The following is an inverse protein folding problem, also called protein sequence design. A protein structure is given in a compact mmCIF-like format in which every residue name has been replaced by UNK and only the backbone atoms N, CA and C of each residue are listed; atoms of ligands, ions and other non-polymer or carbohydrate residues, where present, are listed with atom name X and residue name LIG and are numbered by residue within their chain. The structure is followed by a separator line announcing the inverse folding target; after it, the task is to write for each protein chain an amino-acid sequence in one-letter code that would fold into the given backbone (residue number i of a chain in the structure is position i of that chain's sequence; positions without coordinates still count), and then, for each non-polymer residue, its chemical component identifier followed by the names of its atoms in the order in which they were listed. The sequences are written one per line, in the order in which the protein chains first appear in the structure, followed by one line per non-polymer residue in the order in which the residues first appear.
data_IF_746811500643
#
_entry.id   IF_746811500643
#
_cell.length_a   1.000
_cell.length_b   1.000
_cell.length_c   1.000
_cell.angle_alpha   90.00
_cell.angle_beta   90.00
_cell.angle_gamma   90.00
#
_symmetry.space_group_name_H-M   'P 1'
#
loop_
_entity.id
_entity.type
_entity.pdbx_description
1 polymer ?
#
# COMPACT_ATOMS: atom_id res chain seq x y z
N UNK A 1 15.25 24.88 -1.79
CA UNK A 1 15.99 24.20 -0.40
C UNK A 1 17.31 23.76 -0.96
N UNK A 2 18.41 23.81 0.41
CA UNK A 2 19.51 23.82 -0.29
C UNK A 2 19.98 22.50 -0.98
N UNK A 3 19.07 21.62 -1.10
CA UNK A 3 19.36 19.78 -1.82
C UNK A 3 18.60 19.99 -3.14
N UNK A 4 17.85 21.53 -3.36
CA UNK A 4 17.57 21.72 -4.79
C UNK A 4 16.18 20.57 -4.74
N UNK A 5 15.27 19.81 -3.62
CA UNK A 5 13.87 19.48 -3.67
C UNK A 5 13.14 20.23 -3.50
N UNK A 6 11.90 19.80 -4.22
CA UNK A 6 10.58 20.19 -3.81
C UNK A 6 9.80 19.55 -2.74
N UNK A 7 8.88 20.52 -2.15
CA UNK A 7 8.01 20.06 -1.07
C UNK A 7 6.96 19.96 -1.31
N UNK A 8 5.91 18.55 -1.62
CA UNK A 8 4.25 18.51 -1.49
C UNK A 8 3.50 17.56 -0.58
N UNK A 9 3.03 17.71 -0.69
CA UNK A 9 1.92 16.87 0.41
C UNK A 9 1.11 16.18 -0.13
N UNK A 10 0.90 14.71 1.21
CA UNK A 10 -0.17 13.59 0.63
C UNK A 10 -1.44 14.32 0.66
N UNK A 11 -2.55 13.29 -0.38
CA UNK A 11 -4.03 14.12 -0.41
C UNK A 11 -5.29 14.08 0.17
N UNK A 12 -4.46 13.77 1.80
CA UNK A 12 -5.19 14.11 3.17
C UNK A 12 -4.60 15.48 3.45
N UNK A 13 -3.11 16.21 3.38
CA UNK A 13 -2.52 16.85 4.06
C UNK A 13 -2.33 18.25 3.30
N UNK A 14 -4.12 18.63 2.58
CA UNK A 14 -4.12 19.54 1.85
C UNK A 14 -3.33 20.86 2.33
N UNK A 15 -2.93 21.75 1.32
CA UNK A 15 -2.21 22.89 1.40
C UNK A 15 -1.60 23.13 3.04
N UNK A 16 -0.82 21.62 3.31
CA UNK A 16 0.02 21.70 4.40
C UNK A 16 -0.41 20.97 5.89
N UNK A 17 -1.77 21.02 5.78
CA UNK A 17 -2.72 20.66 7.18
C UNK A 17 -2.32 19.24 7.50
N UNK A 18 -1.75 18.84 8.14
CA UNK A 18 -1.83 17.64 8.70
C UNK A 18 -2.80 17.09 9.84
N UNK A 19 -3.83 16.88 8.97
CA UNK A 19 -4.98 16.16 9.53
C UNK A 19 -5.22 14.99 10.59
N UNK A 20 -4.29 14.39 10.62
CA UNK A 20 -3.81 13.33 11.79
C UNK A 20 -3.38 13.90 13.17
N UNK A 21 -3.34 15.29 13.11
CA UNK A 21 -3.24 16.30 13.90
C UNK A 21 -3.71 17.31 14.38
N UNK A 22 -5.30 16.92 13.66
CA UNK A 22 -6.79 17.93 14.32
C UNK A 22 -6.92 18.30 15.61
N UNK A 23 -7.31 18.82 16.28
CA UNK A 23 -7.29 18.71 17.90
C UNK A 23 -8.93 17.50 18.14
N UNK A 24 -8.89 16.80 18.89
CA UNK A 24 -9.94 15.98 19.16
C UNK A 24 -11.34 16.42 19.25
N UNK A 25 -11.14 17.62 20.32
CA UNK A 25 -12.50 17.95 20.94
C UNK A 25 -12.97 19.10 19.67
N UNK A 26 -12.55 19.27 18.23
CA UNK A 26 -12.60 20.37 17.32
C UNK A 26 -13.50 20.20 16.08
N UNK A 27 -14.81 20.04 15.83
CA UNK A 27 -15.45 19.22 14.80
C UNK A 27 -14.80 19.99 13.10
N UNK A 28 -14.67 18.58 12.35
CA UNK A 28 -14.00 18.93 11.37
C UNK A 28 -14.82 18.98 10.60
N UNK A 29 -15.58 20.12 9.68
CA UNK A 29 -16.91 19.83 9.09
C UNK A 29 -16.56 21.17 7.96
N UNK A 30 -16.05 21.47 6.81
CA UNK A 30 -16.19 22.32 6.02
C UNK A 30 -17.85 22.95 6.09
N UNK A 31 -18.42 22.38 5.30
CA UNK A 31 -20.46 22.41 5.19
C UNK A 31 -20.83 23.32 6.77
N UNK A 32 -20.56 22.85 8.01
CA UNK A 32 -20.82 23.22 9.41
C UNK A 32 -20.20 24.59 9.55
N UNK A 33 -18.43 24.20 9.69
CA UNK A 33 -17.48 24.79 10.34
C UNK A 33 -16.60 25.44 9.66
N UNK A 34 -16.85 26.22 8.26
CA UNK A 34 -15.45 26.13 7.94
C UNK A 34 -14.20 26.94 7.91
N UNK A 35 -14.72 28.05 8.77
CA UNK A 35 -14.06 29.10 9.73
C UNK A 35 -12.82 28.15 10.63
N UNK A 36 -13.16 26.92 10.88
CA UNK A 36 -12.02 26.24 11.58
C UNK A 36 -10.82 26.04 10.17
N UNK A 37 -11.48 25.15 9.17
CA UNK A 37 -10.87 25.03 8.59
C UNK A 37 -9.87 25.90 7.59
N UNK A 38 -10.66 27.13 7.00
CA UNK A 38 -10.11 27.98 6.46
C UNK A 38 -8.95 28.58 7.09
N UNK A 39 -8.82 28.82 8.87
CA UNK A 39 -7.98 29.52 9.90
C UNK A 39 -6.67 28.35 9.91
N UNK A 40 -7.00 27.25 9.85
CA UNK A 40 -6.01 25.52 9.92
C UNK A 40 -4.77 25.90 8.20
N UNK A 41 -6.20 26.01 7.35
CA UNK A 41 -5.52 26.13 6.38
C UNK A 41 -4.61 27.59 5.76
N UNK A 42 -4.89 28.44 6.35
CA UNK A 42 -4.19 30.02 5.73
C UNK A 42 -2.77 29.91 7.19
N UNK A 43 -3.12 29.11 8.28
CA UNK A 43 -1.85 28.83 9.52
C UNK A 43 -1.18 27.93 8.96
N UNK A 44 -1.28 27.06 8.24
CA UNK A 44 -0.74 25.62 7.12
C UNK A 44 0.32 26.07 6.10
N UNK A 45 -0.39 27.12 5.17
CA UNK A 45 0.18 27.98 4.22
C UNK A 45 1.60 28.72 4.82
N UNK A 46 1.37 29.37 5.73
CA UNK A 46 2.31 30.59 6.38
C UNK A 46 3.25 30.24 7.31
N UNK A 47 3.37 28.41 7.62
CA UNK A 47 4.16 27.87 8.38
C UNK A 47 5.24 27.37 7.57
N UNK A 48 5.29 27.49 6.36
CA UNK A 48 6.15 27.38 5.13
C UNK A 48 7.73 28.13 4.91
N UNK A 49 8.20 28.54 5.10
CA UNK A 49 9.30 29.37 4.24
C UNK A 49 9.02 29.94 2.97
N UNK A 50 9.30 31.61 2.92
CA UNK A 50 8.33 32.17 1.82
C UNK A 50 9.37 31.88 0.33
N UNK A 51 10.68 31.50 0.69
CA UNK A 51 11.10 31.17 -0.22
C UNK A 51 11.61 29.51 -0.59
N UNK A 52 10.71 28.31 -0.01
CA UNK A 52 10.35 26.87 -0.16
C UNK A 52 9.55 27.01 -1.05
N UNK A 53 10.16 26.40 -2.50
CA UNK A 53 9.60 25.70 -3.05
C UNK A 53 8.25 24.83 -2.85
N UNK A 54 7.22 24.68 -3.28
CA UNK A 54 6.18 23.58 -2.52
C UNK A 54 5.39 23.50 -3.97
N UNK A 55 4.91 22.31 -4.48
CA UNK A 55 3.81 22.01 -4.53
C UNK A 55 2.62 21.78 -4.00
N UNK A 56 1.67 22.30 -4.67
CA UNK A 56 0.33 22.80 -2.97
C UNK A 56 -0.76 21.68 -3.66
N UNK A 57 -0.93 20.83 -2.85
CA UNK A 57 -1.60 19.72 -3.13
C UNK A 57 -3.42 20.44 -2.57
N UNK A 58 -4.38 20.79 -2.94
CA UNK A 58 -5.74 20.64 -2.85
C UNK A 58 -6.60 19.51 -2.85
N UNK A 59 -8.02 19.92 -2.42
CA UNK A 59 -9.30 19.02 -2.08
C UNK A 59 -9.77 18.75 -0.58
N UNK A 60 -10.49 18.06 -0.59
CA UNK A 60 -10.99 18.20 0.90
C UNK A 60 -11.64 16.68 1.00
N UNK A 61 -10.65 16.08 2.14
CA UNK A 61 -11.07 14.54 2.60
C UNK A 61 -11.02 14.61 4.37
N UNK A 62 -12.00 13.84 4.54
CA UNK A 62 -11.58 13.47 6.05
C UNK A 62 -10.40 13.26 6.68
N UNK A 63 -10.28 13.24 8.36
CA UNK A 63 -9.13 13.35 9.02
C UNK A 63 -7.92 12.52 8.76
N UNK A 64 -8.44 10.96 8.60
CA UNK A 64 -7.99 9.46 8.98
C UNK A 64 -8.02 8.71 7.54
N UNK A 65 -7.95 9.20 6.74
CA UNK A 65 -7.88 9.09 4.85
C UNK A 65 -9.22 8.42 4.71
N UNK A 66 -10.42 8.82 5.33
CA UNK A 66 -11.71 8.37 4.54
C UNK A 66 -12.28 9.55 4.18
N UNK A 67 -13.64 9.53 3.41
CA UNK A 67 -14.41 10.52 3.13
C UNK A 67 -15.16 11.59 4.17
N UNK A 68 -14.86 12.87 3.50
CA UNK A 68 -14.86 13.42 4.12
C UNK A 68 -16.46 13.79 5.38
N UNK A 69 -17.45 13.08 4.48
CA UNK A 69 -18.46 13.40 4.85
C UNK A 69 -18.83 11.70 6.57
N UNK A 70 -17.82 10.98 6.58
CA UNK A 70 -17.55 10.69 7.97
C UNK A 70 -17.91 11.38 9.07
N UNK A 71 -16.93 12.50 8.88
CA UNK A 71 -16.36 13.64 10.02
C UNK A 71 -17.97 14.78 9.68
N UNK A 72 -18.58 15.20 8.79
CA UNK A 72 -19.56 16.07 8.36
C UNK A 72 -20.51 15.61 8.11
N UNK A 73 -21.27 14.72 8.72
CA UNK A 73 -22.55 13.79 8.48
C UNK A 73 -23.57 14.95 7.93
N UNK A 74 -23.42 16.56 8.03
CA UNK A 74 -24.93 17.03 7.59
C UNK A 74 -24.74 17.53 6.32
N UNK A 75 -23.62 17.22 5.33
CA UNK A 75 -23.58 17.18 4.24
C UNK A 75 -24.54 15.98 3.75
N UNK A 76 -25.35 16.51 2.84
CA UNK A 76 -26.41 14.99 1.76
C UNK A 76 -25.71 14.19 1.54
N UNK A 77 -26.43 12.96 1.30
CA UNK A 77 -25.76 11.74 0.61
C UNK A 77 -25.95 11.52 -0.55
N UNK A 78 -25.83 13.09 -1.11
CA UNK A 78 -25.93 12.59 -2.77
C UNK A 78 -24.05 12.46 -3.06
N UNK A 79 -24.12 12.16 -3.78
CA UNK A 79 -22.49 12.57 -4.83
C UNK A 79 -22.31 14.01 -5.48
N UNK A 80 -23.22 14.99 -5.91
CA UNK A 80 -23.86 16.30 -6.51
C UNK A 80 -23.29 16.97 -4.72
N UNK A 81 -23.98 16.70 -3.80
CA UNK A 81 -23.78 17.07 -2.97
C UNK A 81 -22.43 17.47 -2.43
N UNK A 82 -21.58 16.03 -2.18
CA UNK A 82 -20.70 15.99 -1.74
C UNK A 82 -19.47 16.20 -2.64
N UNK A 83 -19.53 16.76 -4.03
CA UNK A 83 -19.08 17.35 -4.82
C UNK A 83 -19.03 18.89 -5.19
N UNK A 84 -19.78 19.41 -4.54
CA UNK A 84 -20.11 20.90 -4.52
C UNK A 84 -19.57 21.53 -3.26
N UNK A 85 -19.22 20.23 -1.72
CA UNK A 85 -18.40 20.73 -0.87
C UNK A 85 -17.11 20.81 -1.03
N UNK A 86 -16.75 19.33 -1.97
CA UNK A 86 -14.95 19.46 -1.99
C UNK A 86 -14.54 20.48 -3.28
N UNK A 87 -15.40 21.05 -3.90
CA UNK A 87 -15.39 22.31 -5.27
C UNK A 87 -15.16 23.41 -3.89
N UNK A 88 -16.17 23.64 -3.22
CA UNK A 88 -16.27 24.91 -2.50
C UNK A 88 -14.98 25.07 -1.51
N UNK A 89 -14.41 24.24 -1.05
CA UNK A 89 -13.22 23.84 -0.16
C UNK A 89 -12.14 24.37 -1.11
N UNK A 90 -11.69 23.83 -2.39
CA UNK A 90 -10.92 23.87 -3.28
C UNK A 90 -10.99 25.37 -3.52
N UNK A 91 -11.97 25.87 -4.00
CA UNK A 91 -12.02 27.13 -4.16
C UNK A 91 -11.50 28.22 -3.12
N UNK A 92 -12.13 28.01 -1.96
CA UNK A 92 -11.25 28.52 -0.83
C UNK A 92 -9.89 28.50 -0.25
N UNK A 93 -9.27 27.26 -1.13
CA UNK A 93 -7.70 26.58 -0.90
C UNK A 93 -6.89 28.06 -1.82
N UNK A 94 -7.69 28.08 -3.33
CA UNK A 94 -7.11 28.73 -3.87
C UNK A 94 -7.00 30.18 -3.66
N UNK A 95 -7.74 30.46 -3.33
CA UNK A 95 -8.12 31.96 -2.60
C UNK A 95 -6.87 32.53 -1.51
N UNK A 96 -6.91 31.63 -0.95
CA UNK A 96 -6.07 31.46 0.32
C UNK A 96 -4.60 31.47 0.06
N UNK A 97 -4.16 30.58 -1.02
CA UNK A 97 -2.88 30.20 -1.45
C UNK A 97 -2.23 31.66 -2.52
N UNK A 98 -3.26 32.15 -3.58
CA UNK A 98 -3.07 33.21 -4.18
C UNK A 98 -2.86 34.19 -3.39
N UNK A 99 -3.53 34.92 -2.02
CA UNK A 99 -3.07 35.87 -1.71
C UNK A 99 -1.15 35.68 -0.75
N UNK A 100 -1.48 34.26 -0.19
CA UNK A 100 -0.29 33.91 0.86
C UNK A 100 0.96 33.84 -0.41
N UNK A 101 0.78 33.30 -1.32
CA UNK A 101 1.75 32.22 -2.31
C UNK A 101 1.62 33.08 -3.65
N UNK A 102 1.47 33.79 -4.13
CA UNK A 102 1.12 33.98 -5.52
C UNK A 102 2.38 33.33 -6.79
N UNK A 103 1.16 32.77 -7.81
CA UNK A 103 2.03 31.94 -8.60
C UNK A 103 2.18 30.27 -8.29
N UNK A 104 2.05 30.30 -6.95
CA UNK A 104 2.07 28.63 -6.57
C UNK A 104 1.61 27.85 -7.77
N UNK A 105 2.12 26.55 -7.85
CA UNK A 105 1.87 25.75 -8.53
C UNK A 105 0.86 25.11 -7.35
N UNK A 106 -0.25 23.75 -8.41
CA UNK A 106 -1.34 23.71 -7.90
C UNK A 106 -1.92 22.67 -8.41
N UNK A 107 -2.22 21.16 -7.30
CA UNK A 107 -2.91 19.85 -8.21
C UNK A 107 -3.96 19.37 -7.28
N UNK A 108 -4.43 18.79 -7.86
CA UNK A 108 -5.66 17.95 -6.87
C UNK A 108 -4.95 16.29 -6.90
N UNK A 109 -4.83 15.63 -5.81
CA UNK A 109 -5.13 13.67 -5.83
C UNK A 109 -5.63 13.27 -5.70
N UNK A 110 -6.88 12.81 -6.86
CA UNK A 110 -8.20 12.87 -7.18
C UNK A 110 -8.19 11.07 -6.00
N UNK A 111 -7.85 10.97 -4.83
CA UNK A 111 -7.40 9.79 -4.67
C UNK A 111 -9.51 9.39 -4.09
N UNK A 112 -9.09 7.94 -3.88
CA UNK A 112 -10.77 6.75 -3.39
C UNK A 112 -12.16 7.16 -4.26
N UNK A 113 -12.91 8.25 -3.26
CA UNK A 113 -13.84 8.51 -3.25
C UNK A 113 -14.17 9.75 -4.63
N UNK A 114 -13.13 10.50 -4.48
CA UNK A 114 -13.65 11.63 -5.83
C UNK A 114 -12.66 11.22 -6.83
N UNK A 115 -12.10 9.52 -7.55
CA UNK A 115 -12.61 9.22 -9.09
C UNK A 115 -13.84 8.99 -9.25
N UNK A 116 -14.67 8.51 -8.64
CA UNK A 116 -15.84 7.92 -9.63
C UNK A 116 -16.87 9.89 -9.55
N UNK A 117 -16.63 10.95 -8.68
CA UNK A 117 -17.32 12.19 -8.51
C UNK A 117 -16.70 12.79 -9.56
N UNK A 118 -15.38 12.93 -10.19
CA UNK A 118 -14.97 13.37 -11.56
C UNK A 118 -15.17 12.78 -12.68
N UNK A 119 -15.44 11.04 -12.58
CA UNK A 119 -15.80 10.42 -14.01
C UNK A 119 -17.11 10.89 -14.30
N UNK A 120 -18.22 11.22 -13.33
CA UNK A 120 -19.57 11.39 -13.32
C UNK A 120 -19.59 12.59 -14.19
N UNK A 121 -18.53 13.84 -13.94
CA UNK A 121 -18.48 15.06 -14.39
C UNK A 121 -19.34 16.13 -13.45
N UNK A 122 -19.32 15.55 -12.19
CA UNK A 122 -19.53 16.30 -10.67
C UNK A 122 -19.27 17.08 -10.08
N UNK A 123 -17.78 16.70 -9.86
CA UNK A 123 -16.63 16.97 -9.46
C UNK A 123 -15.38 17.70 -10.67
N UNK A 124 -15.22 19.12 -10.88
CA UNK A 124 -14.59 19.66 -12.04
C UNK A 124 -13.57 20.33 -11.22
N UNK A 125 -12.71 20.35 -11.84
CA UNK A 125 -11.29 21.07 -11.63
C UNK A 125 -10.99 22.71 -11.71
N UNK A 126 -11.09 23.82 -11.30
CA UNK A 126 -10.86 25.18 -11.56
C UNK A 126 -9.58 25.02 -12.33
N UNK A 127 -9.47 25.68 -13.47
CA UNK A 127 -8.40 26.33 -14.44
C UNK A 127 -7.14 26.32 -13.56
N UNK A 128 -6.09 25.97 -14.19
CA UNK A 128 -4.50 25.73 -13.37
C UNK A 128 -4.36 25.29 -12.45
N UNK A 129 -5.60 24.17 -11.69
CA UNK A 129 -5.00 22.94 -10.97
C UNK A 129 -5.22 22.15 -11.79
N UNK A 130 -4.02 21.31 -12.17
CA UNK A 130 -3.81 19.88 -12.38
C UNK A 130 -4.06 18.76 -11.76
N UNK A 131 -4.88 17.79 -12.36
CA UNK A 131 -5.41 16.62 -11.90
C UNK A 131 -4.58 15.62 -12.28
N UNK A 132 -4.34 14.66 -10.69
CA UNK A 132 -3.46 13.57 -11.03
C UNK A 132 -4.49 12.72 -10.39
N UNK A 133 -4.37 11.63 -11.10
CA UNK A 133 -5.33 10.29 -11.36
C UNK A 133 -4.42 9.23 -9.96
N UNK A 134 -5.23 9.15 -9.20
CA UNK A 134 -4.63 7.71 -8.71
C UNK A 134 -4.57 6.71 -9.30
N UNK A 135 -3.75 5.19 -8.76
CA UNK A 135 -3.89 4.26 -8.72
C UNK A 135 -4.79 3.21 -7.58
N UNK A 136 -5.48 2.39 -7.66
CA UNK A 136 -5.46 1.07 -7.10
C UNK A 136 -4.85 1.08 -5.91
N UNK A 137 -3.63 1.17 -5.28
CA UNK A 137 -2.42 0.62 -4.78
C UNK A 137 -1.96 -0.64 -5.27
N UNK A 138 -2.21 -0.82 -6.45
CA UNK A 138 -1.58 -2.44 -7.01
C UNK A 138 -0.94 -1.88 -8.31
N UNK A 139 -0.41 -0.14 -8.75
CA UNK A 139 -0.32 -0.31 -9.98
C UNK A 139 -1.07 0.10 -11.15
N UNK A 140 -2.36 0.15 -11.29
CA UNK A 140 -3.33 -0.08 -11.91
C UNK A 140 -4.29 1.40 -11.93
N UNK A 141 -3.84 2.16 -12.86
CA UNK A 141 -4.15 4.02 -12.56
C UNK A 141 -5.60 3.73 -12.92
N UNK A 142 -6.75 4.11 -12.10
CA UNK A 142 -8.08 4.89 -11.96
C UNK A 142 -8.87 6.01 -12.45
N UNK A 143 -8.11 5.81 -13.98
CA UNK A 143 -8.52 6.82 -15.01
C UNK A 143 -10.16 6.39 -15.84
N UNK A 144 -9.86 5.02 -15.63
CA UNK A 144 -11.01 4.35 -16.94
C UNK A 144 -10.36 4.72 -18.30
N UNK A 145 -9.44 4.95 -18.37
CA UNK A 145 -8.13 5.46 -20.03
C UNK A 145 -8.52 6.87 -20.02
N UNK A 146 -9.19 7.85 -19.42
CA UNK A 146 -9.30 9.10 -19.39
C UNK A 146 -8.28 10.00 -19.39
N UNK A 147 -7.54 9.34 -18.98
CA UNK A 147 -6.08 10.18 -18.48
C UNK A 147 -5.79 10.78 -19.89
N UNK A 148 -5.01 12.50 -19.68
CA UNK A 148 -5.15 13.26 -20.52
C UNK A 148 -4.10 13.67 -20.76
N UNK A 149 -3.42 15.01 -21.90
CA UNK A 149 -2.23 15.68 -21.80
C UNK A 149 -2.49 16.81 -20.14
N UNK A 150 -1.27 16.93 -19.87
CA UNK A 150 -1.29 18.35 -18.76
C UNK A 150 -2.05 17.77 -17.34
N UNK A 151 -1.93 16.64 -16.96
CA UNK A 151 -2.19 16.00 -15.97
C UNK A 151 -1.13 14.82 -15.22
N UNK A 152 -1.22 14.16 -14.34
CA UNK A 152 -0.24 13.41 -13.27
C UNK A 152 -1.35 12.40 -12.82
N UNK A 153 0.10 11.73 -12.32
CA UNK A 153 -0.29 10.49 -11.81
C UNK A 153 0.69 10.20 -10.52
N UNK A 154 -0.53 9.70 -9.08
CA UNK A 154 -0.23 9.37 -8.07
C UNK A 154 -0.34 7.60 -7.45
N UNK A 155 0.94 7.36 -7.84
CA UNK A 155 1.10 5.68 -8.20
C UNK A 155 1.79 4.76 -7.17
N UNK A 156 1.28 3.51 -6.69
CA UNK A 156 2.15 3.17 -6.01
C UNK A 156 2.89 1.68 -6.51
N UNK A 157 4.37 1.63 -5.54
CA UNK A 157 5.14 0.38 -5.82
C UNK A 157 4.89 -0.33 -4.51
N UNK A 158 4.55 0.30 -3.48
CA UNK A 158 4.27 -0.42 -2.25
C UNK A 158 3.08 0.39 -1.63
N UNK A 159 2.04 -0.56 -0.89
CA UNK A 159 0.95 0.73 -0.24
C UNK A 159 0.56 -0.39 0.95
N UNK A 160 0.43 0.59 1.99
CA UNK A 160 -0.58 -0.41 3.17
C UNK A 160 -1.77 -0.27 2.73
N UNK A 161 -2.75 -1.57 2.47
CA UNK A 161 -3.63 -2.00 2.55
C UNK A 161 -4.42 -3.20 3.02
N UNK A 162 -5.12 -3.36 2.39
CA UNK A 162 -6.03 -5.09 3.01
C UNK A 162 -4.90 -6.04 2.28
N UNK A 163 -4.73 -5.89 1.19
CA UNK A 163 -4.31 -7.00 0.36
C UNK A 163 -3.05 -6.76 -0.71
N UNK A 164 -2.20 -5.30 -0.55
CA UNK A 164 -1.87 -4.84 -1.83
C UNK A 164 0.19 -5.34 -0.93
N UNK A 165 1.02 -5.04 -1.17
CA UNK A 165 2.48 -5.49 -0.89
C UNK A 165 3.13 -4.45 0.41
N UNK A 166 3.70 -4.65 0.96
CA UNK A 166 4.33 -3.77 2.20
C UNK A 166 5.95 -4.06 2.36
N UNK A 167 5.92 -5.11 2.21
CA UNK A 167 7.41 -5.63 2.68
C UNK A 167 7.97 -6.36 1.65
N UNK A 168 7.68 -6.28 0.51
CA UNK A 168 8.53 -7.11 -0.67
C UNK A 168 7.72 -6.34 -1.59
N UNK A 169 8.74 -6.59 -3.53
CA UNK A 169 8.38 -6.03 -4.47
C UNK A 169 6.91 -6.96 -4.89
N UNK A 170 6.17 -6.10 -5.14
CA UNK A 170 4.88 -6.89 -6.28
C UNK A 170 3.89 -6.41 -7.14
N UNK A 171 4.34 -5.50 -7.73
CA UNK A 171 4.16 -4.49 -8.36
C UNK A 171 5.13 -5.00 -9.90
N UNK A 172 4.07 -5.63 -10.73
CA UNK A 172 5.02 -6.24 -12.08
C UNK A 172 5.34 -5.11 -13.05
N UNK A 173 6.74 -5.26 -13.60
CA UNK A 173 7.85 -4.46 -14.49
C UNK A 173 6.67 -4.16 -15.89
N UNK A 174 6.12 -5.10 -16.25
CA UNK A 174 5.15 -4.51 -17.45
C UNK A 174 3.72 -4.38 -17.28
N UNK A 175 3.72 -3.98 -16.21
CA UNK A 175 2.24 -3.21 -14.90
C UNK A 175 2.87 -1.72 -15.03
N UNK A 176 4.21 -1.52 -14.73
CA UNK A 176 4.46 -0.39 -14.74
C UNK A 176 4.70 0.14 -16.13
N UNK A 177 5.22 -0.48 -17.08
CA UNK A 177 5.22 -0.24 -18.34
C UNK A 177 4.43 0.00 -19.27
N UNK A 178 3.27 -1.03 -18.87
CA UNK A 178 2.07 -0.27 -19.43
C UNK A 178 1.12 0.74 -18.84
N UNK A 179 1.45 0.89 -17.66
CA UNK A 179 0.24 2.24 -17.08
C UNK A 179 0.49 3.53 -17.18
N UNK A 180 2.31 3.59 -16.59
CA UNK A 180 3.04 4.48 -16.62
C UNK A 180 2.79 5.23 -18.20
N UNK A 181 3.23 4.18 -19.22
CA UNK A 181 3.75 4.47 -20.94
C UNK A 181 2.25 4.98 -21.03
N UNK A 182 1.12 4.55 -20.86
CA UNK A 182 -0.06 4.84 -21.11
C UNK A 182 -0.31 6.23 -20.65
N UNK A 183 -0.34 6.77 -19.32
CA UNK A 183 0.40 7.89 -19.33
C UNK A 183 0.86 8.78 -19.79
N UNK A 184 2.21 8.73 -19.82
CA UNK A 184 3.50 9.19 -20.84
C UNK A 184 2.56 9.46 -22.32
N UNK A 185 2.08 8.38 -23.04
CA UNK A 185 1.42 8.49 -23.98
C UNK A 185 0.29 9.63 -24.53
N UNK A 186 -0.40 9.42 -23.72
CA UNK A 186 -1.44 10.80 -23.14
C UNK A 186 -0.99 11.89 -23.21
N UNK A 187 0.41 12.47 -22.44
CA UNK A 187 0.78 13.71 -21.90
C UNK A 187 0.88 14.24 -20.81
N UNK A 188 -0.02 13.02 -19.88
CA UNK A 188 0.33 13.05 -18.60
C UNK A 188 1.14 13.19 -17.73
N UNK A 189 2.35 14.05 -18.02
CA UNK A 189 3.75 14.15 -17.88
C UNK A 189 4.18 15.44 -16.82
N UNK A 190 2.79 16.16 -16.40
CA UNK A 190 2.88 17.15 -14.97
C UNK A 190 3.32 16.54 -14.09
N UNK A 191 3.21 15.13 -13.32
CA UNK A 191 3.28 14.79 -12.23
C UNK A 191 3.47 13.39 -11.99
N UNK A 192 4.23 12.85 -11.32
CA UNK A 192 4.68 11.62 -10.60
C UNK A 192 4.84 11.68 -9.15
N UNK A 193 4.02 10.84 -8.56
CA UNK A 193 4.18 10.73 -6.88
C UNK A 193 4.19 9.14 -7.08
N UNK A 194 5.41 8.63 -6.50
CA UNK A 194 5.50 7.08 -6.12
C UNK A 194 5.40 7.01 -4.47
N UNK A 195 4.33 6.45 -4.31
CA UNK A 195 4.34 5.74 -2.39
C UNK A 195 5.22 4.43 -2.52
N UNK A 196 6.12 4.25 -1.95
CA UNK A 196 7.12 3.50 -1.56
C UNK A 196 7.07 2.95 -0.06
N UNK A 197 5.66 3.07 0.67
CA UNK A 197 5.76 2.63 1.76
C UNK A 197 7.03 3.23 2.83
N UNK A 198 7.59 2.20 3.04
CA UNK A 198 9.00 2.16 3.98
C UNK A 198 10.14 2.10 2.85
N UNK A 199 10.30 2.28 1.74
CA UNK A 199 11.09 2.50 0.54
C UNK A 199 12.14 1.72 0.48
N UNK A 200 12.80 0.86 1.34
CA UNK A 200 13.70 -0.35 1.70
C UNK A 200 13.20 -1.78 0.98
N UNK A 201 12.38 -1.99 0.88
CA UNK A 201 11.89 -3.20 0.25
C UNK A 201 11.91 -3.19 -0.79
N UNK A 202 11.04 -1.65 -1.90
CA UNK A 202 10.42 -1.63 -2.98
C UNK A 202 12.05 -0.84 -4.30
N UNK A 203 13.37 -0.79 -4.46
CA UNK A 203 13.80 0.00 -4.94
C UNK A 203 13.83 -0.43 -6.31
N UNK A 204 13.58 -2.23 -6.16
CA UNK A 204 13.90 -2.23 -8.21
C UNK A 204 12.50 -1.51 -9.20
N UNK A 205 11.55 -1.52 -8.16
CA UNK A 205 10.47 -1.07 -8.96
C UNK A 205 9.86 0.33 -8.73
N UNK A 206 10.20 1.06 -7.93
CA UNK A 206 10.34 2.33 -7.49
C UNK A 206 11.52 2.99 -8.53
N UNK A 207 12.87 2.37 -8.76
CA UNK A 207 13.61 2.50 -9.93
C UNK A 207 13.04 2.73 -11.14
N UNK A 208 12.09 1.73 -11.78
CA UNK A 208 11.87 1.02 -12.83
C UNK A 208 10.65 2.55 -13.47
N UNK A 209 9.75 3.05 -12.46
CA UNK A 209 8.87 3.60 -12.23
C UNK A 209 9.53 5.30 -12.21
N UNK A 210 10.97 5.46 -11.74
CA UNK A 210 11.30 6.61 -11.90
C UNK A 210 11.89 6.59 -13.51
N UNK A 211 12.72 5.84 -13.73
CA UNK A 211 13.43 5.69 -15.36
C UNK A 211 12.67 5.92 -16.00
N UNK A 212 11.63 5.59 -16.11
CA UNK A 212 10.46 5.92 -17.04
C UNK A 212 9.80 6.90 -17.08
N UNK A 213 9.84 8.01 -15.77
CA UNK A 213 9.27 8.97 -15.22
C UNK A 213 9.78 9.99 -16.04
N UNK A 214 11.68 9.43 -15.85
CA UNK A 214 12.52 10.76 -16.46
C UNK A 214 12.76 10.65 -17.84
N UNK A 215 12.51 9.46 -18.28
CA UNK A 215 12.70 9.22 -20.26
C UNK A 215 11.65 8.05 -20.73
N UNK A 216 10.33 8.55 -20.95
CA UNK A 216 9.66 7.10 -21.37
C UNK A 216 9.75 6.77 -22.49
N UNK A 217 10.65 7.91 -23.38
CA UNK A 217 11.06 6.74 -24.68
C UNK A 217 11.41 5.39 -25.08
N UNK A 218 12.89 4.70 -24.46
CA UNK A 218 13.06 3.89 -24.35
C UNK A 218 11.47 2.64 -23.91
N UNK A 219 10.76 3.21 -23.20
CA UNK A 219 9.84 1.80 -22.75
C UNK A 219 8.65 2.10 -23.52
N UNK A 220 8.48 3.02 -24.48
CA UNK A 220 7.33 3.55 -25.08
C UNK A 220 7.68 2.29 -26.18
N UNK A 221 8.75 2.78 -26.99
CA UNK A 221 9.40 1.94 -28.21
C UNK A 221 9.56 0.80 -28.53
N UNK A 222 9.31 -0.63 -27.12
CA UNK A 222 9.96 -1.59 -27.17
C UNK A 222 8.96 -1.79 -25.90
N UNK A 223 7.85 -2.49 -26.54
CA UNK A 223 7.51 -4.21 -25.82
C UNK A 223 7.71 -4.92 -24.65
N UNK A 224 9.10 -5.30 -25.03
CA UNK A 224 10.12 -5.80 -23.90
C UNK A 224 10.87 -4.94 -23.04
N UNK A 225 10.76 -3.62 -23.10
CA UNK A 225 11.21 -2.44 -22.12
C UNK A 225 11.54 -3.12 -20.56
N UNK A 226 10.60 -3.69 -19.99
CA UNK A 226 10.26 -4.12 -18.78
C UNK A 226 11.41 -5.00 -18.37
N UNK A 227 11.56 -5.92 -19.24
CA UNK A 227 12.88 -7.20 -19.40
C UNK A 227 14.22 -6.73 -19.68
N UNK A 228 14.19 -5.77 -20.28
CA UNK A 228 15.74 -5.26 -20.90
C UNK A 228 15.75 -4.59 -19.44
N UNK A 229 15.30 -3.75 -18.77
CA UNK A 229 15.00 -3.25 -17.58
C UNK A 229 16.01 -3.79 -16.51
N UNK A 230 15.23 -5.14 -16.18
CA UNK A 230 15.51 -6.24 -15.13
C UNK A 230 16.82 -6.60 -15.63
N UNK A 231 16.86 -6.72 -16.60
CA UNK A 231 18.29 -7.80 -16.91
C UNK A 231 19.84 -6.20 -16.54
N UNK A 232 19.05 -5.16 -17.23
CA UNK A 232 20.11 -4.42 -17.19
C UNK A 232 20.27 -4.01 -14.78
N UNK A 233 19.27 -4.00 -14.25
CA UNK A 233 18.86 -3.87 -13.36
C UNK A 233 20.12 -5.11 -12.55
N UNK A 234 19.40 -6.36 -12.63
CA UNK A 234 20.39 -7.39 -12.46
C UNK A 234 21.79 -7.57 -12.75
N UNK A 235 22.08 -6.99 -13.95
CA UNK A 235 23.37 -6.51 -14.03
C UNK A 235 24.13 -5.56 -13.03
N UNK A 236 23.61 -4.43 -12.88
CA UNK A 236 24.34 -3.01 -11.83
C UNK A 236 24.23 -4.08 -10.29
N UNK A 237 23.05 -4.55 -10.16
CA UNK A 237 23.23 -4.62 -8.55
C UNK A 237 24.07 -6.40 -7.94
N UNK A 238 24.79 -7.08 -8.97
CA UNK A 238 24.82 -8.22 -9.09
C UNK A 238 26.22 -8.75 -10.08
N UNK A 239 26.38 -7.88 -10.97
CA UNK A 239 26.84 -8.09 -11.82
C UNK A 239 26.77 -9.26 -13.08
N UNK A 240 27.48 -9.00 -14.30
CA UNK A 240 27.05 -9.39 -15.57
C UNK A 240 26.46 -11.21 -15.29
N UNK A 241 27.64 -11.81 -14.38
CA UNK A 241 26.92 -13.67 -14.44
C UNK A 241 26.01 -14.01 -13.50
N UNK A 242 25.98 -13.33 -12.81
CA UNK A 242 24.54 -13.57 -11.89
C UNK A 242 23.14 -13.05 -12.73
N UNK A 243 23.05 -12.00 -13.63
CA UNK A 243 22.46 -10.90 -14.18
C UNK A 243 21.07 -12.14 -14.67
N UNK A 244 21.51 -12.97 -15.45
CA UNK A 244 20.71 -14.29 -15.81
C UNK A 244 19.68 -14.83 -15.33
N UNK A 245 20.47 -15.40 -14.35
CA UNK A 245 19.88 -16.02 -12.93
C UNK A 245 18.77 -15.14 -12.10
N UNK A 246 19.20 -14.29 -11.89
CA UNK A 246 18.34 -13.17 -11.38
C UNK A 246 17.27 -12.50 -12.30
N UNK A 247 17.32 -12.00 -13.11
CA UNK A 247 16.28 -12.75 -14.26
C UNK A 247 15.47 -13.04 -14.22
N UNK A 248 15.82 -14.71 -14.60
CA UNK A 248 14.74 -16.01 -14.80
C UNK A 248 14.36 -16.02 -13.09
N UNK A 249 14.49 -15.94 -12.02
CA UNK A 249 14.24 -15.68 -10.55
C UNK A 249 12.97 -14.50 -10.90
N UNK A 250 13.65 -13.17 -11.18
CA UNK A 250 12.31 -12.33 -10.56
C UNK A 250 11.15 -12.25 -11.55
N UNK A 251 10.83 -12.62 -12.85
CA UNK A 251 10.24 -13.29 -13.68
C UNK A 251 9.36 -14.13 -12.82
N UNK A 252 9.74 -15.46 -12.44
CA UNK A 252 9.57 -16.46 -11.79
C UNK A 252 8.46 -16.10 -10.39
N UNK A 253 9.06 -14.84 -9.70
CA UNK A 253 8.56 -14.68 -8.52
C UNK A 253 7.51 -13.67 -8.51
N UNK A 254 7.30 -12.60 -9.41
CA UNK A 254 6.37 -11.86 -10.12
C UNK A 254 4.90 -12.66 -10.67
N UNK A 255 5.47 -13.65 -11.45
CA UNK A 255 4.20 -14.35 -11.88
C UNK A 255 3.98 -15.52 -10.50
N UNK A 256 4.72 -15.52 -9.34
CA UNK A 256 4.28 -16.87 -8.39
C UNK A 256 3.25 -17.09 -8.01
N UNK A 257 2.74 -15.54 -7.07
CA UNK A 257 1.39 -15.71 -6.54
C UNK A 257 0.12 -16.03 -7.55
N UNK A 258 -0.65 -16.63 -6.08
CA UNK A 258 -1.92 -17.09 -6.52
C UNK A 258 -3.18 -15.54 -6.63
N UNK A 259 -4.02 -16.23 -7.61
CA UNK A 259 -5.59 -15.05 -7.95
C UNK A 259 -6.46 -15.74 -6.95
N UNK A 260 -6.80 -14.69 -6.06
CA UNK A 260 -8.19 -14.82 -5.36
C UNK A 260 -9.43 -14.53 -5.88
N UNK A 261 -9.10 -14.02 -7.55
CA UNK A 261 -10.38 -13.61 -7.92
C UNK A 261 -10.08 -12.75 -9.51
N UNK A 262 -11.19 -12.41 -10.66
CA UNK A 262 -10.97 -11.83 -11.56
C UNK A 262 -9.58 -11.04 -12.11
N UNK A 263 -10.03 -9.40 -11.36
CA UNK A 263 -9.15 -8.55 -11.55
C UNK A 263 -7.88 -9.06 -10.92
N UNK A 264 -6.96 -8.12 -11.90
CA UNK A 264 -5.26 -8.48 -11.96
C UNK A 264 -4.85 -7.94 -10.64
N UNK A 265 -5.85 -6.72 -9.91
CA UNK A 265 -5.14 -6.96 -8.33
C UNK A 265 -5.74 -7.75 -7.37
N UNK A 266 -6.30 -8.60 -7.79
CA UNK A 266 -7.08 -9.70 -6.84
C UNK A 266 -5.86 -11.00 -6.52
N UNK A 267 -4.43 -10.10 -6.91
CA UNK A 267 -3.40 -11.34 -6.60
C UNK A 267 -3.10 -11.39 -4.95
N UNK A 268 -2.59 -12.21 -4.52
CA UNK A 268 -1.80 -12.55 -3.23
C UNK A 268 -0.29 -12.07 -2.92
N UNK A 269 -0.89 -10.84 -2.08
CA UNK A 269 0.72 -10.08 -1.51
C UNK A 269 0.97 -10.32 0.09
N UNK A 270 2.07 -9.92 0.73
CA UNK A 270 2.47 -10.25 1.76
C UNK A 270 1.03 -9.31 3.22
N UNK A 271 0.67 -8.75 2.82
CA UNK A 271 -0.92 -8.45 3.57
C UNK A 271 -1.64 -9.15 3.17
N UNK A 272 -2.24 -9.32 1.91
CA UNK A 272 -3.20 -10.28 1.99
C UNK A 272 -3.51 -11.57 2.50
N UNK A 273 -1.82 -12.39 2.63
CA UNK A 273 -1.55 -13.93 3.62
C UNK A 273 -1.83 -13.58 4.43
N UNK A 274 -1.65 -12.90 5.45
CA UNK A 274 -1.59 -11.93 6.64
C UNK A 274 -2.89 -11.65 6.98
N UNK A 275 -3.84 -10.92 6.19
CA UNK A 275 -5.11 -10.21 6.76
C UNK A 275 -6.07 -11.53 6.79
N UNK A 276 -5.97 -12.35 5.43
CA UNK A 276 -7.18 -13.39 5.29
C UNK A 276 -6.89 -14.50 6.23
N UNK A 277 -5.27 -15.00 6.51
CA UNK A 277 -5.34 -15.70 7.96
C UNK A 277 -6.10 -15.50 9.23
N UNK A 278 -5.60 -14.10 8.98
CA UNK A 278 -6.38 -13.32 10.52
C UNK A 278 -7.94 -13.41 10.42
N UNK A 279 -8.59 -12.81 9.68
CA UNK A 279 -10.23 -13.32 9.65
C UNK A 279 -10.70 -14.88 9.76
N UNK A 280 -9.86 -15.72 9.29
CA UNK A 280 -10.08 -17.33 9.34
C UNK A 280 -9.69 -17.60 11.25
N UNK A 281 -8.27 -16.64 11.69
CA UNK A 281 -8.31 -17.27 12.99
C UNK A 281 -8.92 -16.60 14.12
N UNK A 282 -9.52 -15.28 13.87
CA UNK A 282 -10.64 -14.75 14.74
C UNK A 282 -12.15 -15.88 14.52
N UNK A 283 -12.36 -15.96 13.22
CA UNK A 283 -13.42 -16.71 13.22
C UNK A 283 -13.49 -18.15 13.75
N UNK A 284 -12.36 -19.04 13.98
CA UNK A 284 -11.94 -20.20 14.85
C UNK A 284 -12.22 -19.66 15.91
N UNK A 285 -11.29 -18.57 16.71
CA UNK A 285 -11.47 -18.62 18.48
C UNK A 285 -12.89 -18.20 18.80
N UNK A 286 -13.38 -17.39 18.23
CA UNK A 286 -14.47 -16.49 18.29
C UNK A 286 -15.82 -17.57 18.18
N UNK A 287 -16.11 -18.87 17.57
CA UNK A 287 -16.78 -19.67 17.12
C UNK A 287 -17.36 -19.33 16.33
N UNK A 288 -17.57 -18.10 15.93
CA UNK A 288 -18.45 -17.97 14.70
C UNK A 288 -17.99 -18.12 13.33
N UNK A 289 -18.74 -18.79 12.41
CA UNK A 289 -18.44 -19.52 11.42
C UNK A 289 -18.60 -18.23 10.73
N UNK A 290 -18.82 -17.12 10.50
CA UNK A 290 -19.04 -16.02 9.48
C UNK A 290 -18.25 -14.99 10.79
N UNK A 291 -17.78 -13.87 9.15
CA UNK A 291 -17.24 -12.46 9.67
C UNK A 291 -17.10 -11.93 8.73
N UNK A 292 -17.86 -10.70 8.98
CA UNK A 292 -18.20 -9.61 7.48
C UNK A 292 -16.48 -9.23 7.61
N UNK A 293 -15.82 -9.53 6.03
CA UNK A 293 -14.87 -9.23 5.25
C UNK A 293 -14.86 -8.09 4.51
N UNK A 294 -13.96 -6.94 5.01
CA UNK A 294 -13.90 -5.61 4.87
C UNK A 294 -13.34 -5.79 2.87
N UNK A 295 -14.23 -5.12 2.23
CA UNK A 295 -14.12 -5.04 0.78
C UNK A 295 -14.66 -6.30 0.38
N UNK A 296 -14.84 -8.02 0.61
CA UNK A 296 -15.46 -8.46 -0.02
C UNK A 296 -17.04 -8.17 -0.70
N UNK A 297 -17.71 -8.48 -1.57
CA UNK A 297 -18.85 -8.14 -2.02
C UNK A 297 -19.82 -8.88 -1.29
N UNK A 298 -21.13 -8.38 -0.42
CA UNK A 298 -21.76 -9.15 0.37
C UNK A 298 -22.26 -10.24 0.50
N UNK A 299 -22.58 -10.82 -1.07
CA UNK A 299 -22.69 -11.82 -1.54
C UNK A 299 -22.15 -12.82 -1.55
N UNK A 300 -20.28 -12.60 -1.11
CA UNK A 300 -19.45 -13.66 -1.33
C UNK A 300 -19.88 -14.37 0.69
N UNK A 301 -20.41 -15.28 0.52
CA UNK A 301 -20.05 -16.30 1.92
C UNK A 301 -18.83 -16.77 2.46
N UNK A 302 -18.68 -16.52 3.82
CA UNK A 302 -17.61 -16.66 4.49
C UNK A 302 -16.71 -17.35 4.13
N UNK A 303 -17.29 -18.78 3.89
CA UNK A 303 -16.28 -20.89 3.91
C UNK A 303 -16.58 -20.48 2.20
N UNK A 304 -16.91 -19.76 1.34
CA UNK A 304 -16.76 -19.48 0.21
C UNK A 304 -15.19 -19.03 0.02
N UNK A 305 -15.39 -17.76 0.47
CA UNK A 305 -14.18 -16.54 0.57
C UNK A 305 -13.02 -17.40 1.02
N UNK A 306 -12.90 -18.22 2.09
CA UNK A 306 -11.99 -19.23 2.34
C UNK A 306 -11.51 -20.17 1.51
N UNK A 307 -12.34 -20.98 1.05
CA UNK A 307 -12.03 -22.00 0.01
C UNK A 307 -11.17 -21.16 -1.31
N UNK A 308 -11.64 -20.17 -1.39
CA UNK A 308 -11.25 -19.08 -2.34
C UNK A 308 -9.64 -18.85 -2.65
N UNK A 309 -9.49 -18.10 -1.16
CA UNK A 309 -8.23 -17.88 -0.74
C UNK A 309 -7.08 -19.00 -0.48
N UNK A 310 -7.40 -19.91 0.06
CA UNK A 310 -6.79 -21.10 0.68
C UNK A 310 -6.32 -22.39 -0.47
N UNK A 311 -7.94 -22.06 -1.57
CA UNK A 311 -6.90 -22.76 -3.16
C UNK A 311 -6.05 -22.40 -3.66
N UNK A 312 -6.14 -20.24 -3.58
CA UNK A 312 -5.35 -19.70 -4.36
C UNK A 312 -4.28 -19.67 -3.77
N UNK A 313 -3.73 -20.19 -2.49
CA UNK A 313 -2.72 -20.31 -1.88
C UNK A 313 -1.99 -21.62 -2.00
N UNK A 314 -2.51 -22.82 -2.20
CA UNK A 314 -2.10 -24.31 -3.16
C UNK A 314 -1.79 -24.28 -3.96
N UNK A 315 -2.80 -23.73 -5.34
CA UNK A 315 -2.35 -23.78 -6.55
C UNK A 315 -1.24 -22.73 -6.85
N UNK A 316 -0.66 -21.83 -5.89
CA UNK A 316 0.40 -21.18 -6.12
C UNK A 316 1.84 -21.67 -5.91
N UNK A 317 1.69 -22.73 -4.46
CA UNK A 317 2.70 -23.55 -3.92
C UNK A 317 3.78 -24.15 -4.85
N UNK A 318 3.74 -24.58 -6.21
CA UNK A 318 4.79 -25.81 -7.44
C UNK A 318 5.54 -24.10 -7.24
N UNK A 319 4.72 -23.21 -7.86
CA UNK A 319 5.46 -21.53 -8.48
C UNK A 319 6.40 -21.05 -7.52
N UNK A 320 6.14 -21.05 -6.17
CA UNK A 320 7.08 -20.78 -5.30
C UNK A 320 8.70 -21.86 -4.77
N UNK A 321 8.11 -23.18 -4.74
CA UNK A 321 8.66 -24.01 -5.10
C UNK A 321 9.90 -24.09 -6.33
N UNK A 322 9.53 -24.09 -7.24
CA UNK A 322 10.54 -22.77 -8.42
C UNK A 322 11.29 -21.73 -8.20
N UNK A 323 10.71 -20.70 -7.96
CA UNK A 323 11.34 -19.41 -7.53
C UNK A 323 12.09 -19.90 -6.40
N UNK A 324 12.19 -20.69 -5.19
CA UNK A 324 13.32 -21.53 -4.31
C UNK A 324 14.32 -21.81 -5.31
N UNK A 325 13.96 -22.99 -5.94
CA UNK A 325 15.38 -23.27 -6.87
C UNK A 325 15.94 -22.50 -7.35
N UNK A 326 15.14 -21.58 -7.96
CA UNK A 326 15.99 -20.21 -8.82
C UNK A 326 17.26 -19.11 -7.85
N UNK A 327 16.47 -19.04 -6.50
CA UNK A 327 17.19 -18.24 -6.03
C UNK A 327 18.43 -19.13 -5.38
N UNK A 328 17.99 -20.45 -5.07
CA UNK A 328 19.45 -21.16 -4.82
C UNK A 328 20.86 -21.24 -6.13
N UNK A 329 19.54 -21.61 -7.15
CA UNK A 329 20.97 -21.42 -7.84
C UNK A 329 21.57 -19.90 -8.47
N UNK A 330 21.23 -19.22 -8.10
CA UNK A 330 21.63 -17.18 -8.34
C UNK A 330 22.50 -17.62 -7.18
N UNK A 331 22.49 -18.07 -5.74
CA UNK A 331 23.12 -17.42 -4.64
C UNK A 331 24.61 -17.93 -4.73
N UNK A 332 24.79 -19.63 -5.71
CA UNK A 332 26.17 -19.82 -5.94
C UNK A 332 27.08 -18.68 -7.01
N UNK A 333 26.27 -17.62 -7.62
CA UNK A 333 26.98 -16.51 -8.47
C UNK A 333 27.13 -15.42 -7.89
N UNK A 334 26.81 -15.31 -6.97
CA UNK A 334 26.51 -13.19 -6.06
C UNK A 334 27.59 -13.30 -5.38
N UNK A 335 28.26 -12.18 -6.13
CA UNK A 335 29.33 -11.65 -5.58
C UNK A 335 29.58 -11.08 -4.35
N UNK A 336 30.48 -11.57 -3.64
CA UNK A 336 30.80 -11.66 -1.87
C UNK A 336 30.20 -10.14 -1.66
N UNK A 337 30.30 -8.83 -1.74
CA UNK A 337 29.97 -7.55 -1.90
C UNK A 337 28.58 -7.75 -2.20
N UNK A 338 27.48 -8.65 -2.51
CA UNK A 338 26.32 -8.39 -2.63
C UNK A 338 25.56 -9.28 -1.92
N UNK A 339 26.21 -10.16 -1.34
CA UNK A 339 25.31 -11.16 -0.69
C UNK A 339 24.26 -10.68 0.55
N UNK A 340 24.96 -9.60 1.25
CA UNK A 340 23.86 -9.17 2.39
C UNK A 340 22.43 -8.08 1.13
N UNK A 341 22.67 -7.24 -0.20
CA UNK A 341 21.76 -7.00 -0.59
C UNK A 341 20.89 -8.24 -1.30
N UNK A 342 21.49 -9.37 -2.07
CA UNK A 342 20.74 -10.61 -1.78
C UNK A 342 19.92 -11.41 -1.24
N UNK A 343 20.88 -11.56 -0.11
CA UNK A 343 19.80 -11.86 1.35
C UNK A 343 18.46 -10.93 1.62
N UNK A 344 18.35 -9.49 1.67
CA UNK A 344 17.82 -9.02 1.95
C UNK A 344 16.31 -8.55 0.63
N UNK A 345 17.27 -8.58 -0.20
CA UNK A 345 15.69 -8.42 -1.41
C UNK A 345 15.92 -9.14 -2.23
N UNK A 346 16.47 -10.50 -2.05
CA UNK A 346 16.00 -11.52 -3.18
C UNK A 346 15.26 -12.90 -1.91
N UNK A 347 16.10 -13.34 -1.34
CA UNK A 347 15.81 -14.30 -0.02
C UNK A 347 15.10 -13.89 0.97
N UNK A 348 14.82 -13.04 1.62
CA UNK A 348 14.03 -12.46 2.81
C UNK A 348 12.47 -12.58 2.00
N UNK A 349 12.67 -11.76 0.91
CA UNK A 349 11.10 -11.80 0.11
C UNK A 349 10.49 -12.24 -0.31
N UNK A 350 11.53 -13.55 -0.60
CA UNK A 350 11.03 -15.11 -1.54
C UNK A 350 10.48 -15.49 0.01
N UNK A 351 11.19 -15.69 1.23
CA UNK A 351 11.26 -16.02 2.92
C UNK A 351 9.58 -15.86 3.09
N UNK A 352 9.34 -14.26 2.82
CA UNK A 352 7.90 -14.16 3.23
C UNK A 352 7.33 -14.03 2.45
N UNK A 353 7.49 -14.49 0.95
CA UNK A 353 5.58 -14.64 0.04
C UNK A 353 5.50 -16.77 0.70
N UNK A 354 6.93 -16.71 -0.05
CA UNK A 354 6.48 -18.62 0.44
C UNK A 354 6.01 -18.98 1.74
N UNK A 355 6.87 -18.60 2.87
CA UNK A 355 6.32 -19.02 4.21
C UNK A 355 4.74 -18.41 4.41
N UNK A 356 3.95 -17.37 3.93
CA UNK A 356 3.09 -16.66 4.41
C UNK A 356 1.90 -17.10 3.23
N UNK A 357 2.16 -17.74 2.13
CA UNK A 357 1.40 -18.51 1.01
C UNK A 357 1.04 -20.22 1.56
N UNK A 358 2.34 -20.62 2.56
CA UNK A 358 2.14 -21.68 2.91
C UNK A 358 0.83 -21.64 4.42
N UNK A 359 1.05 -20.36 5.27
CA UNK A 359 0.45 -19.88 6.43
C UNK A 359 -0.61 -19.74 6.27
N UNK A 360 -1.38 -18.72 5.14
CA UNK A 360 -2.51 -19.16 4.53
C UNK A 360 -3.07 -19.94 4.02
N UNK A 361 -2.69 -21.32 3.30
CA UNK A 361 -3.46 -22.63 3.12
C UNK A 361 -3.17 -22.95 4.37
N UNK A 362 -2.56 -23.45 4.96
CA UNK A 362 -2.63 -24.22 6.76
C UNK A 362 -3.69 -23.72 7.14
N UNK A 363 -3.56 -22.15 7.28
CA UNK A 363 -4.99 -21.82 8.31
C UNK A 363 -6.31 -22.00 7.59
N UNK A 364 -6.31 -22.10 6.05
CA UNK A 364 -7.35 -22.33 5.34
C UNK A 364 -8.07 -23.95 5.83
N UNK A 365 -6.70 -24.40 5.86
CA UNK A 365 -7.16 -26.59 6.48
C UNK A 365 -7.98 -26.51 8.12
N UNK A 366 -7.34 -25.75 8.65
CA UNK A 366 -7.53 -25.49 9.82
C UNK A 366 -9.02 -25.00 10.28
N UNK A 367 -9.78 -23.97 9.27
CA UNK A 367 -10.87 -23.72 9.31
C UNK A 367 -11.65 -24.56 8.44
N UNK A 368 -11.57 -25.37 7.44
CA UNK A 368 -12.18 -25.94 6.84
C UNK A 368 -12.48 -27.62 7.84
N UNK A 369 -11.34 -27.75 8.97
CA UNK A 369 -11.72 -28.61 9.37
C UNK A 369 -12.81 -28.86 10.76
N UNK A 370 -13.78 -30.02 10.72
CA UNK A 370 -14.90 -29.92 11.73
C UNK A 370 -14.26 -30.14 12.79
N UNK A 371 -13.76 -30.82 13.58
CA UNK A 371 -13.82 -31.16 14.55
C UNK A 371 -12.12 -29.86 15.31
N UNK A 372 -12.04 -30.20 16.36
CA UNK A 372 -11.01 -29.33 17.13
C UNK A 372 -9.84 -29.95 16.66
N UNK A 373 -9.47 -31.64 17.38
CA UNK A 373 -8.58 -31.92 16.88
C UNK A 373 -7.58 -31.92 15.48
N UNK A 374 -8.54 -31.96 14.41
CA UNK A 374 -8.12 -31.57 13.16
C UNK A 374 -7.48 -30.38 12.40
N UNK A 375 -7.75 -29.44 13.88
CA UNK A 375 -6.98 -28.50 13.51
C UNK A 375 -5.73 -27.94 14.06
N UNK A 376 -5.34 -28.82 15.19
CA UNK A 376 -3.89 -28.67 15.44
C UNK A 376 -2.75 -28.80 15.24
N UNK A 377 -2.37 -30.04 14.02
CA UNK A 377 -1.78 -30.23 12.90
C UNK A 377 -1.59 -28.73 12.32
N UNK A 378 -2.42 -28.79 11.25
CA UNK A 378 -2.15 -27.34 10.67
C UNK A 378 -2.47 -26.20 11.00
N UNK A 379 -2.47 -26.03 12.92
CA UNK A 379 -2.08 -24.79 13.28
C UNK A 379 -0.90 -24.73 13.80
N UNK A 380 -0.27 -25.80 14.46
CA UNK A 380 1.24 -25.51 14.75
C UNK A 380 2.13 -25.74 13.18
N UNK A 381 1.72 -26.45 12.39
CA UNK A 381 2.81 -25.90 11.11
C UNK A 381 2.92 -24.33 10.54
N UNK A 382 1.65 -23.99 11.20
CA UNK A 382 0.96 -22.22 10.70
C UNK A 382 1.67 -21.50 11.17
N UNK A 383 2.16 -21.97 12.62
CA UNK A 383 2.84 -20.99 13.21
C UNK A 383 4.56 -20.79 13.08
N UNK A 384 4.83 -22.23 12.48
CA UNK A 384 6.33 -22.70 11.98
C UNK A 384 6.41 -21.94 11.03
N UNK A 385 5.48 -21.42 10.18
CA UNK A 385 5.84 -20.72 8.75
C UNK A 385 5.70 -19.13 9.34
N UNK A 386 4.97 -18.87 9.90
CA UNK A 386 4.93 -17.41 10.48
C UNK A 386 6.28 -17.02 11.47
N UNK A 387 6.76 -17.59 12.05
CA UNK A 387 8.07 -17.96 12.96
C UNK A 387 9.23 -17.79 11.47
N UNK A 388 9.35 -18.77 10.59
CA UNK A 388 9.93 -18.61 8.95
C UNK A 388 9.80 -16.98 8.63
N UNK A 389 9.04 -16.79 8.30
CA UNK A 389 9.17 -14.75 7.86
C UNK A 389 9.45 -14.18 9.10
N UNK A 390 9.50 -14.45 10.23
CA UNK A 390 9.86 -13.20 11.16
C UNK A 390 11.42 -13.40 11.55
N UNK A 391 12.34 -14.78 11.25
CA UNK A 391 13.30 -15.23 11.41
C UNK A 391 13.74 -14.47 9.97
N UNK A 392 13.16 -14.51 9.00
CA UNK A 392 13.89 -14.10 7.64
C UNK A 392 13.99 -12.59 7.62
N UNK A 393 12.77 -11.82 8.21
CA UNK A 393 13.36 -10.03 8.15
C UNK A 393 14.39 -10.09 9.12
N UNK A 394 14.46 -10.71 10.63
CA UNK A 394 15.39 -10.67 11.39
C UNK A 394 16.93 -10.86 10.63
N UNK A 395 16.73 -11.41 9.92
CA UNK A 395 18.13 -12.03 9.19
C UNK A 395 18.75 -10.92 8.13
N UNK A 396 17.00 -10.23 7.66
CA UNK A 396 17.56 -8.92 6.36
C UNK A 396 17.99 -7.63 7.39
N UNK A 397 18.26 -8.17 8.71
CA UNK A 397 18.62 -6.45 9.20
C UNK A 397 20.00 -6.57 9.61
N UNK A 398 20.72 -6.28 8.77
CA UNK A 398 22.75 -5.79 8.36
C UNK A 398 22.72 -4.19 8.34
N UNK A 399 24.19 -4.23 9.50
CA UNK A 399 24.66 -2.29 9.43
C UNK A 399 23.67 -1.59 9.45
N UNK A 400 23.31 -0.46 9.06
CA UNK A 400 22.50 0.58 9.62
C UNK A 400 21.67 0.32 9.31
N UNK A 401 20.82 -1.13 8.68
CA UNK A 401 19.40 -1.54 8.83
C UNK A 401 18.96 -2.20 9.97
N UNK A 402 19.66 -2.68 11.09
CA UNK A 402 19.75 -3.37 12.06
C UNK A 402 18.83 -2.42 13.15
N UNK A 403 17.34 -3.64 13.21
CA UNK A 403 16.14 -3.12 13.65
C UNK A 403 15.43 -2.60 13.07
N UNK A 404 15.30 -2.72 11.83
CA UNK A 404 14.60 -2.26 10.69
C UNK A 404 13.24 -2.69 10.89
N UNK A 405 12.92 -4.10 11.23
CA UNK A 405 11.49 -4.90 11.49
C UNK A 405 11.09 -5.09 12.73
N UNK A 406 12.01 -4.70 13.36
CA UNK A 406 11.80 -4.89 15.32
C UNK A 406 10.01 -4.47 15.40
N UNK A 407 9.52 -2.66 14.95
CA UNK A 407 8.60 -2.13 14.92
C UNK A 407 7.65 -2.42 13.56
N UNK A 408 7.91 -3.56 12.75
CA UNK A 408 7.29 -3.54 11.68
C UNK A 408 5.62 -3.80 12.05
N UNK A 409 4.42 -3.01 12.06
CA UNK A 409 3.27 -3.33 12.95
C UNK A 409 2.29 -3.53 11.62
N UNK A 410 2.56 -3.11 9.88
CA UNK A 410 1.82 -2.67 9.13
C UNK A 410 1.29 -4.21 8.33
N UNK A 411 2.35 -5.12 8.09
CA UNK A 411 1.85 -6.72 7.97
C UNK A 411 1.15 -7.18 9.39
N UNK A 412 1.89 -7.00 10.22
CA UNK A 412 1.68 -7.03 11.51
C UNK A 412 1.93 -8.67 11.88
N UNK A 413 3.21 -9.89 11.17
CA UNK A 413 2.79 -10.98 11.19
C UNK A 413 3.32 -11.46 12.66
N UNK A 414 3.71 -10.66 13.58
CA UNK A 414 3.55 -10.84 14.97
C UNK A 414 2.29 -10.89 15.48
N UNK A 415 1.31 -10.27 15.23
CA UNK A 415 -0.26 -10.54 15.37
C UNK A 415 -0.54 -11.53 15.05
N UNK A 416 -0.39 -11.92 13.65
CA UNK A 416 -0.75 -12.84 12.93
C UNK A 416 -0.45 -14.78 14.18
N UNK A 417 0.66 -14.35 14.15
CA UNK A 417 1.35 -15.39 15.11
C UNK A 417 0.47 -15.52 16.70
N UNK A 418 0.45 -14.39 17.35
CA UNK A 418 -0.46 -14.06 18.86
C UNK A 418 -2.00 -14.90 18.40
N UNK A 419 -2.68 -14.90 17.31
CA UNK A 419 -3.74 -15.44 17.10
C UNK A 419 -3.40 -16.63 16.56
N UNK A 420 -2.87 -17.17 15.82
CA UNK A 420 -2.57 -18.37 15.75
C UNK A 420 -2.47 -19.41 16.91
N UNK A 421 -1.54 -18.91 17.93
CA UNK A 421 -1.79 -19.67 19.13
C UNK A 421 -2.81 -19.41 20.23
N UNK A 422 -3.49 -18.29 19.77
CA UNK A 422 -4.65 -18.48 20.21
C UNK A 422 -5.63 -19.62 20.15
N UNK A 423 -6.00 -19.62 18.45
CA UNK A 423 -6.39 -20.71 18.44
C UNK A 423 -6.38 -21.96 18.12
N UNK A 424 -4.69 -22.02 18.38
CA UNK A 424 -4.43 -23.58 18.84
C UNK A 424 -4.55 -23.66 20.26
N UNK A 425 -4.23 -22.68 20.88
CA UNK A 425 -5.04 -23.11 22.61
C UNK A 425 -6.33 -23.53 23.02
N UNK A 426 -7.00 -22.71 22.14
CA UNK A 426 -8.82 -23.04 22.13
C UNK A 426 -8.88 -24.33 21.43
N UNK A 427 -8.42 -24.85 20.35
CA UNK A 427 -8.20 -26.03 20.10
C UNK A 427 -7.64 -27.35 20.40
N UNK A 428 -7.15 -27.15 21.71
CA UNK A 428 -6.29 -27.78 22.52
C UNK A 428 -7.42 -27.75 23.65
N UNK A 429 -8.31 -26.94 23.44
CA UNK A 429 -9.17 -26.61 25.38
C UNK A 429 -8.77 -26.33 26.34
N UNK A 430 -7.44 -25.22 25.91
CA UNK A 430 -6.26 -24.71 26.98
C UNK A 430 -7.34 -23.26 27.26
N UNK A 431 -6.76 -22.54 27.82
CA UNK A 431 -6.77 -20.94 28.32
C UNK A 431 -6.40 -20.41 27.26
N UNK A 432 -7.05 -19.27 26.49
CA UNK A 432 -6.54 -17.88 25.93
C UNK A 432 -5.56 -17.13 26.50
N UNK A 433 -4.55 -17.04 25.38
CA UNK A 433 -3.27 -16.18 26.72
C UNK A 433 -4.21 -14.91 27.16
N UNK A 434 -4.28 -14.50 28.35
CA UNK A 434 -4.53 -13.50 28.97
C UNK A 434 -4.12 -12.17 27.82
N UNK A 435 -3.27 -11.97 27.53
CA UNK A 435 -2.91 -10.70 26.64
C UNK A 435 -3.56 -10.55 24.87
N UNK A 436 -4.10 -11.76 25.31
CA UNK A 436 -4.61 -12.26 23.75
C UNK A 436 -5.65 -11.08 23.08
N UNK A 437 -5.30 -9.85 21.87
CA UNK A 437 -5.76 -9.22 20.87
C UNK A 437 -6.79 -9.68 20.07
N UNK A 438 -7.73 -10.48 20.17
CA UNK A 438 -8.84 -11.08 19.42
C UNK A 438 -9.33 -10.09 18.27
N UNK A 439 -8.41 -9.32 17.14
CA UNK A 439 -8.97 -8.36 16.12
C UNK A 439 -8.22 -9.27 14.64
N UNK A 440 -9.00 -8.43 13.61
CA UNK A 440 -8.49 -9.76 12.64
C UNK A 440 -7.96 -7.82 11.78
N UNK A 441 -7.72 -6.92 12.17
CA UNK A 441 -6.80 -5.83 11.86
C UNK A 441 -5.86 -5.75 13.00
N UNK A 442 -4.33 -5.70 12.30
CA UNK A 442 -3.82 -5.35 13.60
C UNK A 442 -4.17 -3.34 13.95
N UNK A 443 -3.29 -3.34 15.55
CA UNK A 443 -3.35 -1.78 15.66
C UNK A 443 -3.38 -1.17 14.76
N UNK A 444 -3.53 -0.12 14.75
CA UNK A 444 -4.02 1.23 13.94
C UNK A 444 -2.47 1.79 13.92
N UNK A 445 -1.74 1.47 12.88
CA UNK A 445 -0.15 1.93 13.03
C UNK A 445 -0.23 3.56 12.92
N UNK A 446 -0.92 4.46 12.87
CA UNK A 446 -0.69 6.20 13.05
C UNK A 446 -1.15 6.39 14.61
N UNK A 447 -1.59 5.56 15.58
CA UNK A 447 -1.39 6.20 16.63
C UNK A 447 0.43 5.75 17.35
N UNK A 448 1.00 4.87 16.63
CA UNK A 448 2.85 4.75 16.38
C UNK A 448 3.16 5.47 15.78
N UNK A 449 2.78 5.85 14.55
CA UNK A 449 3.55 7.29 14.02
C UNK A 449 3.62 8.81 15.04
N UNK A 450 1.96 8.70 15.25
CA UNK A 450 1.46 9.88 15.99
C UNK A 450 2.29 10.09 17.15
N UNK A 451 3.06 9.25 17.86
CA UNK A 451 4.10 9.19 19.47
C UNK A 451 5.14 9.91 18.79
N UNK A 452 5.37 9.67 17.64
CA UNK A 452 6.79 10.25 16.81
C UNK A 452 6.78 12.14 16.69
N UNK A 453 5.92 12.27 16.62
CA UNK A 453 5.72 14.01 16.03
C UNK A 453 5.21 14.45 17.66
N UNK A 454 5.28 14.13 18.72
CA UNK A 454 4.82 14.60 19.80
C UNK A 454 3.16 15.27 20.14
N UNK A 455 3.72 16.43 20.49
CA UNK A 455 1.82 16.77 21.10
C UNK A 455 1.50 17.83 19.91
N UNK A 456 2.39 18.01 18.50
CA UNK A 456 2.25 18.41 17.44
C UNK A 456 0.48 18.92 17.29
N UNK A 457 -0.03 19.86 16.74
CA UNK A 457 -1.72 19.97 16.88
C UNK A 457 -1.89 21.14 15.42
N UNK A 458 -3.08 20.77 14.76
CA UNK A 458 -3.29 21.79 13.78
C UNK A 458 -3.80 23.54 14.33
N UNK A 459 -3.23 24.20 14.59
CA UNK A 459 -3.37 25.66 14.49
C UNK A 459 -5.28 25.86 14.02
N UNK A 460 -6.07 25.60 14.59
CA UNK A 460 -7.53 25.73 13.74
C UNK A 460 -8.38 27.50 14.20
N UNK A 461 -7.51 28.27 15.01
CA UNK A 461 -7.74 29.73 15.48
C UNK A 461 -7.41 30.55 14.52
#
# INVERSE_FOLDING_TARGET
GERGLVITQHHIAVVGTNTYRWPEDTPYSFGLHPTLLINAWRNAIRSYPKQQEVIWTLGYRGKHDWPFWQDDPSVGPTDAERARVIRAAIDKQIELLDAERPGAYKLMNAWQEAVPLLRGGLLKLPAGVTLVWPDNGHGIIRDEGTIASGQGVYYHTAMLNFAANQLTEMVPLERIQRELGRAARAGATEYLLVNMSDLRPVPLTTQAAMELAWNAAPWLEDSGAARRYLERWCARQFDSAAAPHLAEYYQAYFAAPGRYGEAEHQTLADNAYHTFARYMLVSLITGSRSIAVRHLPPEIEFPQFVRRVGGAAREAEPRWRQVRSLARRAAGVIPAGRRLFFLAHVETQLDVHEHSNRLLSLVAQAYESPQAEDRIAPLRAAIGEAEAVLRALRRAEYGKWAGFYSNEVFVDVRHTLRLLHAALAQAEGRPLPGDAVILHRPQDPYVLIKSYQGFRRVPVD
#
